data_IF_143248150227
#
_entry.id   IF_143248150227
#
_cell.length_a   1.000
_cell.length_b   1.000
_cell.length_c   1.000
_cell.angle_alpha   90.00
_cell.angle_beta   90.00
_cell.angle_gamma   90.00
#
_symmetry.space_group_name_H-M   'P 1'
#
loop_
_entity.id
_entity.type
_entity.pdbx_description
1 polymer ?
#
# COMPACT_ATOMS: atom_id res chain seq x y z
N UNK A 1 11.08 -9.68 0.00
CA UNK A 1 9.64 -10.85 0.00
C UNK A 1 9.14 -11.06 1.49
N UNK A 2 7.90 -11.45 1.58
CA UNK A 2 7.37 -11.69 2.83
C UNK A 2 7.58 -13.24 3.07
N UNK A 3 7.96 -14.05 3.92
CA UNK A 3 8.35 -15.52 3.88
C UNK A 3 6.91 -15.81 3.69
N UNK A 4 7.30 -17.00 2.53
CA UNK A 4 5.76 -18.02 2.27
C UNK A 4 5.61 -18.96 3.15
N UNK A 5 6.77 -18.80 4.33
CA UNK A 5 6.80 -20.68 5.11
C UNK A 5 5.18 -20.59 5.85
N UNK A 6 4.83 -19.53 6.13
CA UNK A 6 3.58 -19.74 7.15
C UNK A 6 2.32 -19.13 6.37
N UNK A 7 2.02 -19.25 4.74
CA UNK A 7 1.18 -18.98 4.29
C UNK A 7 0.56 -20.08 3.82
N UNK A 8 -0.89 -20.31 4.48
CA UNK A 8 -1.61 -22.10 3.48
C UNK A 8 -1.66 -21.80 2.21
N UNK A 9 -1.53 -22.97 1.63
CA UNK A 9 -1.70 -23.15 0.06
C UNK A 9 -2.70 -23.03 -0.12
N UNK A 10 -3.70 -22.51 0.14
CA UNK A 10 -5.22 -22.55 -0.34
C UNK A 10 -5.86 -21.37 -1.53
N UNK A 11 -6.64 -21.33 -1.82
CA UNK A 11 -7.26 -20.54 -2.81
C UNK A 11 -8.33 -20.55 -2.14
N UNK A 12 -8.78 -18.87 -1.56
CA UNK A 12 -10.16 -18.36 -1.52
C UNK A 12 -10.53 -17.51 -1.62
N UNK A 13 -11.81 -17.28 -1.57
CA UNK A 13 -13.02 -16.43 -2.49
C UNK A 13 -13.29 -15.06 -0.99
N UNK A 14 -13.99 -14.24 -1.24
CA UNK A 14 -14.49 -13.07 -0.32
C UNK A 14 -15.51 -13.98 0.81
N UNK A 15 -16.07 -15.37 -0.15
CA UNK A 15 -17.34 -15.81 0.94
C UNK A 15 -16.95 -16.66 1.12
N UNK A 16 -15.19 -17.47 1.62
CA UNK A 16 -14.66 -18.64 2.29
C UNK A 16 -15.05 -17.92 3.77
N UNK A 17 -15.38 -19.47 4.52
CA UNK A 17 -15.41 -18.99 5.83
C UNK A 17 -13.58 -19.55 6.43
N UNK A 18 -13.83 -18.57 7.47
CA UNK A 18 -12.34 -18.95 8.86
C UNK A 18 -12.94 -18.83 10.14
N UNK A 19 -12.32 -18.70 10.47
CA UNK A 19 -12.06 -18.96 12.41
C UNK A 19 -10.93 -17.82 12.82
N UNK A 20 -11.22 -16.75 13.41
CA UNK A 20 -10.43 -15.81 13.63
C UNK A 20 -10.96 -14.65 15.06
N UNK A 21 -10.32 -14.52 15.75
CA UNK A 21 -10.63 -13.53 16.72
C UNK A 21 -8.77 -13.06 16.73
N UNK A 22 -8.77 -11.65 17.65
CA UNK A 22 -7.44 -10.56 18.29
C UNK A 22 -8.26 -9.78 18.76
N UNK A 23 -7.65 -9.82 19.95
CA UNK A 23 -8.51 -8.82 21.18
C UNK A 23 -7.55 -8.52 22.78
N UNK A 24 -7.61 -7.12 23.11
CA UNK A 24 -6.71 -7.26 24.12
C UNK A 24 -6.91 -8.32 25.45
N UNK A 25 -5.87 -8.89 25.68
CA UNK A 25 -6.30 -10.76 26.55
C UNK A 25 -6.04 -11.67 26.31
N UNK A 26 -5.43 -12.12 24.43
CA UNK A 26 -5.93 -13.06 24.29
C UNK A 26 -3.89 -13.60 24.14
N UNK A 27 -3.46 -14.87 24.43
CA UNK A 27 -1.93 -14.55 25.35
C UNK A 27 -1.16 -14.51 23.88
N UNK A 28 -1.36 -14.32 22.99
CA UNK A 28 -0.24 -13.81 21.72
C UNK A 28 -0.67 -12.31 21.30
N UNK A 29 -1.53 -11.64 22.51
CA UNK A 29 -1.84 -9.98 22.26
C UNK A 29 -0.61 -9.21 22.03
N UNK A 30 -0.28 -8.72 20.97
CA UNK A 30 0.80 -7.71 20.23
C UNK A 30 1.90 -8.62 19.84
N UNK A 31 2.24 -10.25 19.91
CA UNK A 31 3.47 -10.52 19.48
C UNK A 31 3.47 -10.77 17.78
N UNK A 32 2.82 -10.33 17.35
CA UNK A 32 2.75 -10.21 15.57
C UNK A 32 3.16 -8.66 15.04
N UNK A 33 3.35 -8.01 16.27
CA UNK A 33 3.86 -6.27 16.22
C UNK A 33 5.54 -6.43 16.46
N UNK A 34 6.12 -7.50 15.70
CA UNK A 34 7.89 -7.26 16.28
C UNK A 34 8.60 -8.32 15.37
N UNK A 35 9.54 -7.47 14.97
CA UNK A 35 10.36 -8.29 13.16
C UNK A 35 9.62 -8.65 12.48
N UNK A 36 9.08 -7.77 11.84
CA UNK A 36 8.02 -7.88 10.95
C UNK A 36 8.04 -6.65 9.58
N UNK A 37 8.05 -6.94 8.11
CA UNK A 37 8.22 -6.29 6.76
C UNK A 37 7.06 -6.10 6.58
N UNK A 38 7.12 -4.56 7.28
CA UNK A 38 5.97 -3.80 6.78
C UNK A 38 5.49 -3.21 5.31
N UNK A 39 5.65 -3.43 4.08
CA UNK A 39 5.43 -2.38 3.45
C UNK A 39 4.01 -1.19 3.15
N UNK A 40 4.49 0.16 2.99
CA UNK A 40 3.69 0.57 3.34
C UNK A 40 2.89 1.35 1.72
N UNK A 41 1.58 1.12 1.54
CA UNK A 41 0.97 1.95 0.63
C UNK A 41 1.01 3.55 0.34
N UNK A 42 0.62 4.23 -0.36
CA UNK A 42 1.02 5.24 -0.57
C UNK A 42 -0.22 6.17 0.85
N UNK A 43 -1.63 5.18 0.38
CA UNK A 43 -2.73 5.65 1.38
C UNK A 43 -2.50 5.48 3.16
N UNK A 44 -1.70 4.51 2.87
CA UNK A 44 -1.06 3.73 4.31
C UNK A 44 0.21 5.40 5.03
N UNK A 45 0.76 5.89 4.08
CA UNK A 45 1.41 7.04 4.58
C UNK A 45 0.65 8.19 4.95
N UNK A 46 -0.26 8.53 4.47
CA UNK A 46 -1.00 9.52 3.97
C UNK A 46 -2.15 9.84 5.76
N UNK A 47 -2.45 8.22 5.59
CA UNK A 47 -3.22 8.23 7.05
C UNK A 47 -2.01 8.16 8.34
N UNK A 48 -1.33 7.35 8.04
CA UNK A 48 -0.07 7.82 9.20
C UNK A 48 0.76 8.97 9.47
N UNK A 49 1.10 9.87 8.26
CA UNK A 49 1.74 11.66 8.54
C UNK A 49 0.32 12.09 9.21
N UNK A 50 -0.54 12.20 9.09
CA UNK A 50 -2.09 12.83 9.34
C UNK A 50 -2.20 11.83 10.61
N UNK A 51 -1.93 11.75 11.50
CA UNK A 51 -2.59 10.57 12.71
C UNK A 51 -1.08 10.98 13.54
N UNK A 52 -0.28 11.38 12.77
CA UNK A 52 1.12 12.06 13.78
C UNK A 52 1.30 13.11 13.83
N UNK A 53 0.43 14.36 12.89
CA UNK A 53 0.58 15.92 12.78
C UNK A 53 2.18 16.13 12.34
N UNK A 54 2.33 15.57 10.97
CA UNK A 54 3.98 15.82 10.32
C UNK A 54 3.46 15.81 8.85
N UNK A 55 4.44 16.33 8.18
CA UNK A 55 4.84 15.89 6.58
C UNK A 55 5.14 14.31 6.39
N UNK A 56 4.49 14.33 5.14
CA UNK A 56 5.03 12.91 4.18
C UNK A 56 6.77 13.07 4.53
N UNK A 57 7.36 13.84 3.98
CA UNK A 57 8.90 13.79 4.55
C UNK A 57 9.10 13.86 5.43
N UNK A 58 9.19 14.05 6.86
CA UNK A 58 9.28 13.99 8.22
C UNK A 58 8.73 12.58 8.46
N UNK A 59 7.39 11.73 7.38
CA UNK A 59 7.52 10.69 8.30
C UNK A 59 8.24 9.35 7.23
N UNK A 60 8.21 9.82 6.13
CA UNK A 60 9.11 9.26 5.38
C UNK A 60 10.84 9.11 6.06
N UNK A 61 11.29 9.68 6.42
CA UNK A 61 12.45 9.68 6.89
C UNK A 61 12.77 9.00 8.21
N UNK A 62 12.20 9.96 9.17
CA UNK A 62 11.78 9.15 10.44
C UNK A 62 11.43 7.69 10.88
N UNK A 63 10.47 7.23 9.79
CA UNK A 63 9.46 6.15 10.04
C UNK A 63 10.08 4.80 9.44
N UNK A 64 10.51 5.20 7.87
CA UNK A 64 10.71 4.42 7.10
C UNK A 64 12.14 4.03 5.92
N UNK A 65 12.24 2.58 5.45
CA UNK A 65 13.17 2.49 4.84
C UNK A 65 12.61 2.40 3.39
N UNK A 66 13.49 2.63 2.43
CA UNK A 66 13.36 2.02 0.78
C UNK A 66 14.03 0.51 0.63
N UNK A 67 13.23 -0.41 0.21
CA UNK A 67 13.70 -1.61 -0.79
C UNK A 67 13.87 -0.96 -2.22
N UNK A 68 14.47 -0.99 -3.20
CA UNK A 68 14.38 -1.47 -4.45
C UNK A 68 14.52 -2.94 -4.97
N UNK A 69 12.78 -3.26 -5.58
CA UNK A 69 12.74 -4.64 -5.75
C UNK A 69 13.36 -5.25 -6.87
N UNK A 70 13.94 -6.48 -6.77
CA UNK A 70 15.36 -6.96 -7.50
C UNK A 70 14.95 -6.82 -9.37
N UNK A 71 13.61 -7.18 -9.62
CA UNK A 71 13.19 -7.95 -11.00
C UNK A 71 12.28 -6.33 -11.72
N UNK A 72 11.53 -5.69 -11.18
CA UNK A 72 10.76 -4.71 -11.24
C UNK A 72 11.76 -2.84 -10.99
N UNK A 73 12.69 -2.76 -9.93
CA UNK A 73 13.57 -2.06 -9.47
C UNK A 73 12.49 -1.34 -9.53
N UNK A 74 10.93 -1.55 -8.93
CA UNK A 74 10.36 0.00 -7.86
C UNK A 74 11.16 -0.23 -6.73
N UNK A 75 11.02 1.09 -6.33
CA UNK A 75 11.22 1.67 -4.64
C UNK A 75 9.83 1.37 -3.63
N UNK A 76 10.12 -0.10 -3.04
CA UNK A 76 8.65 0.09 -1.93
C UNK A 76 9.03 0.72 -0.88
N UNK A 77 8.17 1.30 -0.12
CA UNK A 77 8.31 1.82 1.23
C UNK A 77 8.05 0.76 2.64
N UNK A 78 8.75 1.15 3.29
CA UNK A 78 8.75 0.15 4.38
C UNK A 78 9.07 0.78 5.83
N UNK A 79 7.63 0.12 6.62
CA UNK A 79 7.96 0.96 8.28
C UNK A 79 9.19 0.12 8.75
N UNK A 80 10.02 1.03 9.49
CA UNK A 80 11.26 0.73 10.21
C UNK A 80 10.98 0.42 11.20
N UNK A 81 11.23 -0.78 12.21
CA UNK A 81 11.62 -1.25 13.13
C UNK A 81 12.35 -0.52 14.33
N UNK A 82 12.00 -0.63 15.20
CA UNK A 82 12.73 -0.52 16.81
C UNK A 82 14.31 -1.29 16.53
N UNK A 83 15.43 -0.08 16.86
CA UNK A 83 16.40 -0.81 16.95
C UNK A 83 16.91 -1.41 18.61
N UNK A 84 15.78 -2.29 19.05
CA UNK A 84 15.37 -3.22 20.07
C UNK A 84 15.55 -4.42 19.98
N UNK A 85 16.32 -5.21 21.02
CA UNK A 85 15.77 -6.86 21.04
C UNK A 85 13.98 -7.29 20.15
N UNK A 86 14.35 -7.98 19.64
CA UNK A 86 12.54 -8.20 19.10
C UNK A 86 12.50 -7.08 17.94
N UNK A 87 13.15 -6.49 17.57
CA UNK A 87 12.61 -5.31 16.15
C UNK A 87 11.10 -5.23 16.56
N UNK A 88 10.51 -4.33 17.56
CA UNK A 88 9.61 -4.40 17.59
C UNK A 88 8.86 -3.08 16.99
N UNK A 89 7.22 -3.10 16.59
CA UNK A 89 6.82 -1.80 15.65
C UNK A 89 7.12 -0.45 16.74
N UNK A 90 7.04 0.34 15.85
CA UNK A 90 7.49 1.49 16.63
C UNK A 90 6.06 2.20 17.24
N UNK A 91 5.10 1.50 16.67
CA UNK A 91 3.60 1.80 17.33
C UNK A 91 3.00 0.93 18.44
N UNK A 92 3.88 -0.03 19.11
CA UNK A 92 2.94 -0.99 19.64
C UNK A 92 3.47 -0.67 20.89
N UNK A 93 2.64 -1.17 22.15
CA UNK A 93 2.82 -0.68 23.44
C UNK A 93 2.16 -1.92 24.16
N UNK A 94 2.58 -2.15 25.58
CA UNK A 94 1.53 -3.21 26.23
C UNK A 94 -0.33 -3.30 26.06
N UNK A 95 -0.51 -1.79 25.47
CA UNK A 95 -2.04 -1.69 25.64
C UNK A 95 -2.39 -1.86 24.10
N UNK A 96 -1.74 -2.49 23.42
CA UNK A 96 -1.73 -2.20 21.97
C UNK A 96 -0.91 -1.68 20.76
N UNK A 97 -1.96 -1.54 19.80
CA UNK A 97 -0.65 -0.27 18.77
C UNK A 97 -1.76 1.03 18.98
N UNK A 98 -1.02 2.04 19.02
CA UNK A 98 -0.98 3.12 19.17
C UNK A 98 -1.92 4.20 18.38
N UNK A 99 -1.24 3.58 17.03
CA UNK A 99 -2.36 3.92 16.05
C UNK A 99 -3.55 3.01 15.03
N UNK A 100 -3.66 2.09 16.13
CA UNK A 100 -4.92 0.81 15.58
C UNK A 100 -5.89 1.49 13.86
N UNK A 101 -6.21 2.75 14.65
CA UNK A 101 -6.89 3.18 13.43
C UNK A 101 -6.88 3.24 12.04
N UNK A 102 -5.54 4.02 12.33
CA UNK A 102 -4.78 4.25 11.41
C UNK A 102 -3.34 3.01 11.00
N UNK A 103 -3.44 2.19 11.39
CA UNK A 103 -2.24 1.43 11.16
C UNK A 103 -2.44 0.75 9.59
N UNK A 104 -1.52 0.33 9.19
CA UNK A 104 -1.73 -0.07 7.51
C UNK A 104 -2.17 -1.10 6.98
N UNK A 105 -2.43 -1.55 5.54
CA UNK A 105 -3.24 -1.91 5.16
C UNK A 105 -2.64 -3.47 5.44
N UNK A 106 -1.60 -3.49 5.57
CA UNK A 106 -0.76 -5.02 5.76
C UNK A 106 -1.34 -5.43 7.27
N UNK A 107 -1.44 -5.04 8.14
CA UNK A 107 -1.47 -5.47 9.35
C UNK A 107 -3.23 -5.21 9.63
N UNK A 108 -3.91 -5.05 8.59
CA UNK A 108 -5.25 -5.42 8.63
C UNK A 108 -5.45 -6.67 8.02
N UNK A 109 -4.45 -6.78 6.86
CA UNK A 109 -4.41 -8.36 6.15
C UNK A 109 -4.06 -9.26 7.01
N UNK A 110 -3.36 -9.04 8.43
CA UNK A 110 -2.78 -9.97 9.00
C UNK A 110 -3.02 -11.83 9.20
N UNK A 111 -4.20 -12.12 9.25
CA UNK A 111 -4.83 -13.40 9.11
C UNK A 111 -5.46 -13.61 7.98
N UNK A 112 -5.63 -12.77 7.15
CA UNK A 112 -5.57 -13.20 5.53
C UNK A 112 -5.09 -12.31 4.59
N UNK A 113 -3.83 -12.72 4.13
CA UNK A 113 -3.66 -12.07 2.98
C UNK A 113 -4.31 -11.95 1.87
N UNK A 114 -3.97 -11.34 0.91
CA UNK A 114 -4.76 -11.07 -0.10
C UNK A 114 -3.27 -10.88 -1.40
N UNK A 115 -4.01 -11.55 -2.83
CA UNK A 115 -3.16 -11.56 -4.27
C UNK A 115 -3.71 -11.43 -4.98
N UNK A 116 -3.09 -10.66 -5.70
CA UNK A 116 -3.83 -10.54 -7.31
C UNK A 116 -3.20 -10.75 -8.61
N UNK A 117 -3.14 -11.14 -9.22
CA UNK A 117 -3.14 -11.67 -10.64
C UNK A 117 -3.96 -11.16 -11.80
N UNK A 118 -2.71 -10.41 -12.49
CA UNK A 118 -3.34 -9.97 -13.83
C UNK A 118 -3.85 -11.23 -14.48
N UNK A 119 -5.16 -11.41 -14.95
CA UNK A 119 -5.33 -12.74 -16.29
C UNK A 119 -5.84 -12.23 -17.16
N UNK A 120 -5.36 -12.52 -18.39
CA UNK A 120 -6.64 -12.44 -19.97
C UNK A 120 -7.09 -13.90 -20.56
N UNK A 121 -8.38 -13.97 -20.27
CA UNK A 121 -8.73 -15.52 -20.72
C UNK A 121 -8.26 -16.02 -22.45
N UNK A 122 -8.38 -14.73 -23.28
CA UNK A 122 -8.31 -14.77 -24.61
C UNK A 122 -7.40 -13.71 -25.19
N UNK A 123 -6.45 -13.88 -26.28
CA UNK A 123 -5.90 -12.29 -26.85
C UNK A 123 -7.16 -11.55 -27.21
N UNK A 124 -8.10 -11.45 -27.19
CA UNK A 124 -9.23 -10.21 -27.54
C UNK A 124 -9.93 -10.01 -26.56
N UNK A 125 -10.32 -10.40 -24.98
CA UNK A 125 -10.62 -10.46 -23.96
C UNK A 125 -9.43 -9.23 -23.36
N UNK A 126 -10.20 -8.52 -22.83
CA UNK A 126 -9.58 -7.63 -21.77
C UNK A 126 -8.63 -7.64 -20.58
N UNK A 127 -8.00 -7.79 -20.07
CA UNK A 127 -7.13 -7.97 -18.90
C UNK A 127 -7.94 -7.75 -18.07
N UNK A 128 -8.31 -8.41 -16.72
CA UNK A 128 -8.55 -8.30 -15.74
C UNK A 128 -7.71 -8.42 -14.69
N UNK A 129 -7.92 -8.15 -13.42
CA UNK A 129 -7.01 -8.28 -11.51
C UNK A 129 -8.15 -9.02 -11.60
N UNK A 130 -7.40 -10.75 -11.43
CA UNK A 130 -8.06 -11.54 -10.18
C UNK A 130 -7.58 -11.44 -8.88
N UNK A 131 -8.53 -11.17 -7.77
CA UNK A 131 -8.10 -11.20 -6.43
C UNK A 131 -8.22 -12.39 -5.98
N UNK A 132 -7.63 -13.45 -5.11
CA UNK A 132 -7.43 -14.43 -4.19
C UNK A 132 -7.64 -14.33 -3.05
N UNK A 133 -7.56 -14.64 -1.75
CA UNK A 133 -7.05 -14.77 -0.34
C UNK A 133 -6.72 -16.13 0.04
N UNK A 134 -5.61 -15.93 1.22
CA UNK A 134 -5.09 -17.14 1.65
C UNK A 134 -4.89 -16.83 3.47
N UNK A 135 -4.82 -17.82 4.02
CA UNK A 135 -4.50 -17.67 5.65
C UNK A 135 -3.03 -17.61 5.96
N UNK A 136 -3.00 -16.86 6.62
CA UNK A 136 -1.24 -16.79 7.35
C UNK A 136 -1.71 -17.61 8.67
N UNK A 137 -0.95 -18.57 8.95
CA UNK A 137 -0.83 -18.94 10.54
C UNK A 137 0.58 -19.29 10.96
N UNK A 138 1.23 -18.15 11.62
CA UNK A 138 2.42 -18.13 12.02
C UNK A 138 2.05 -18.84 13.59
N UNK A 139 3.14 -19.66 13.91
CA UNK A 139 3.19 -20.23 15.20
C UNK A 139 2.54 -19.48 16.38
N UNK A 140 2.53 -18.60 16.63
CA UNK A 140 2.85 -17.71 17.73
C UNK A 140 0.63 -16.98 17.92
N UNK A 141 0.59 -16.93 16.66
CA UNK A 141 -0.72 -16.40 16.38
C UNK A 141 -1.81 -17.82 16.71
N UNK A 142 -2.46 -17.31 17.87
CA UNK A 142 -3.89 -18.27 18.83
C UNK A 142 -5.02 -17.59 17.89
N UNK A 143 -5.01 -16.49 16.89
CA UNK A 143 -6.50 -15.86 16.68
C UNK A 143 -6.99 -16.85 15.96
N UNK A 144 -6.54 -18.00 15.53
CA UNK A 144 -7.41 -18.77 14.79
C UNK A 144 -7.28 -20.05 15.17
N UNK A 145 -7.36 -19.66 16.63
CA UNK A 145 -7.48 -21.31 17.33
C UNK A 145 -9.17 -20.72 18.46
N UNK A 146 -9.47 -19.42 17.91
CA UNK A 146 -10.73 -18.80 18.61
C UNK A 146 -11.96 -18.95 17.78
N UNK A 147 -13.16 -19.52 18.43
CA UNK A 147 -14.98 -19.91 18.21
C UNK A 147 -15.12 -19.33 16.91
N UNK A 148 -14.76 -18.15 17.02
CA UNK A 148 -15.06 -16.89 15.90
C UNK A 148 -15.49 -17.23 14.38
N UNK A 149 -15.89 -17.76 13.85
CA UNK A 149 -16.27 -17.80 12.77
C UNK A 149 -16.89 -17.15 11.83
N UNK A 150 -16.53 -16.51 10.69
CA UNK A 150 -16.91 -14.80 9.59
C UNK A 150 -16.28 -15.73 8.07
N UNK A 151 -16.85 -14.74 7.16
CA UNK A 151 -16.43 -14.91 6.38
C UNK A 151 -15.24 -13.85 6.04
N UNK A 152 -14.53 -14.21 4.79
CA UNK A 152 -13.59 -13.21 4.52
C UNK A 152 -13.93 -11.57 4.01
N UNK A 153 -14.85 -11.63 3.57
CA UNK A 153 -16.00 -10.27 3.27
C UNK A 153 -16.08 -8.93 4.37
N UNK A 154 -16.94 -10.17 5.61
CA UNK A 154 -16.91 -9.50 6.76
C UNK A 154 -15.50 -9.46 7.43
N UNK A 155 -14.58 -10.09 7.59
CA UNK A 155 -13.43 -9.45 8.06
C UNK A 155 -12.79 -8.74 7.51
N UNK A 156 -12.86 -8.30 6.07
CA UNK A 156 -12.39 -7.17 4.89
C UNK A 156 -12.72 -5.72 5.52
N UNK A 157 -14.64 -6.36 5.81
CA UNK A 157 -14.94 -5.00 6.32
C UNK A 157 -14.63 -4.48 7.65
N UNK A 158 -15.09 -5.57 8.61
CA UNK A 158 -14.59 -5.03 10.07
C UNK A 158 -13.29 -4.38 10.21
N UNK A 159 -12.26 -5.26 9.57
CA UNK A 159 -10.94 -4.62 8.98
C UNK A 159 -11.09 -3.14 8.55
N UNK A 160 -12.10 -2.53 8.31
CA UNK A 160 -11.79 -1.21 7.12
C UNK A 160 -10.80 -1.27 6.04
N UNK A 161 -10.67 -2.74 5.30
CA UNK A 161 -9.58 -2.68 4.38
C UNK A 161 -9.72 -2.50 3.11
N UNK A 162 -10.85 -2.57 2.62
CA UNK A 162 -11.66 -2.35 1.40
C UNK A 162 -11.70 -0.62 1.33
N UNK A 163 -11.80 0.05 1.86
CA UNK A 163 -11.18 1.65 1.74
C UNK A 163 -9.62 1.46 1.25
N UNK A 164 -9.23 0.92 2.19
CA UNK A 164 -7.25 1.15 1.79
C UNK A 164 -7.08 0.17 0.30
N UNK A 165 -7.71 -0.60 -0.21
CA UNK A 165 -8.34 -0.96 -1.42
C UNK A 165 -8.19 -0.39 -2.72
N UNK A 166 -9.57 0.58 -2.30
CA UNK A 166 -9.63 1.55 -3.42
C UNK A 166 -9.08 2.32 -3.36
N UNK A 167 -8.29 3.17 -2.22
CA UNK A 167 -7.81 4.28 -2.38
C UNK A 167 -6.38 3.71 -2.66
N UNK A 168 -5.85 2.69 -2.98
CA UNK A 168 -4.66 2.00 -3.73
C UNK A 168 -4.73 1.53 -4.61
N UNK A 169 -6.18 1.37 -5.36
CA UNK A 169 -6.31 0.98 -6.67
C UNK A 169 -5.66 1.50 -8.03
N UNK A 170 -5.41 3.10 -8.09
CA UNK A 170 -4.38 3.20 -8.93
C UNK A 170 -2.77 2.88 -8.89
N UNK A 171 -2.28 3.15 -7.40
CA UNK A 171 -1.27 2.41 -7.58
C UNK A 171 -0.83 1.07 -7.52
N UNK A 172 -1.89 -0.10 -7.26
CA UNK A 172 -1.78 -1.49 -7.55
C UNK A 172 -1.23 -1.69 -9.13
N UNK A 173 -2.19 -1.13 -9.84
CA UNK A 173 -1.91 -0.87 -11.39
C UNK A 173 -0.90 -1.03 -11.91
N UNK A 174 -0.15 0.27 -11.25
CA UNK A 174 1.39 0.81 -11.68
C UNK A 174 2.44 -0.42 -11.51
N UNK A 175 2.11 -0.97 -10.27
CA UNK A 175 2.89 -2.39 -10.12
C UNK A 175 3.16 -3.96 -11.42
N UNK A 176 1.45 -3.89 -11.97
CA UNK A 176 1.16 -4.67 -12.71
C UNK A 176 1.68 -4.63 -14.31
N UNK A 177 2.94 -3.21 -14.38
CA UNK A 177 3.24 -3.07 -15.45
C UNK A 177 3.64 -4.53 -16.13
N UNK A 178 3.59 -4.74 -17.47
CA UNK A 178 3.80 -5.71 -18.42
C UNK A 178 5.56 -5.65 -18.34
N UNK A 179 6.17 -6.26 -17.85
CA UNK A 179 7.52 -6.54 -17.67
C UNK A 179 7.77 -6.70 -19.51
N UNK A 180 8.06 -5.83 -20.11
CA UNK A 180 8.31 -6.14 -21.50
C UNK A 180 10.00 -6.38 -21.00
N UNK A 181 11.00 -7.08 -21.68
CA UNK A 181 12.24 -7.02 -21.12
C UNK A 181 12.84 -5.71 -21.57
N UNK A 182 13.70 -5.40 -20.36
CA UNK A 182 14.26 -4.00 -20.63
C UNK A 182 13.27 -2.77 -19.79
N UNK A 183 11.98 -3.31 -19.31
CA UNK A 183 11.38 -2.17 -18.70
C UNK A 183 11.62 -1.81 -17.57
N UNK A 184 12.83 -1.86 -16.67
CA UNK A 184 13.20 -1.57 -15.57
C UNK A 184 13.12 -0.08 -15.24
N UNK A 185 12.70 0.44 -14.42
CA UNK A 185 13.06 1.69 -13.74
C UNK A 185 14.44 2.21 -13.77
N UNK A 186 14.91 3.37 -14.14
CA UNK A 186 16.17 3.51 -14.24
C UNK A 186 16.12 4.67 -13.02
N UNK A 187 17.69 5.18 -12.26
CA UNK A 187 17.37 5.97 -11.31
C UNK A 187 16.42 7.19 -11.25
N UNK A 188 16.26 7.84 -12.23
CA UNK A 188 15.55 9.20 -12.23
C UNK A 188 13.98 8.81 -12.42
N UNK A 189 13.28 7.59 -13.07
CA UNK A 189 11.97 7.03 -12.89
C UNK A 189 11.79 6.59 -11.29
N UNK A 190 12.66 6.00 -11.04
CA UNK A 190 12.55 5.42 -9.91
C UNK A 190 12.27 6.63 -8.54
N UNK A 191 13.26 7.68 -8.41
CA UNK A 191 13.04 8.80 -8.05
C UNK A 191 11.62 9.80 -8.08
N UNK A 192 11.15 9.62 -9.05
CA UNK A 192 10.28 10.12 -9.71
C UNK A 192 9.06 9.08 -9.41
N UNK A 193 8.86 8.08 -9.09
CA UNK A 193 7.91 6.88 -8.58
C UNK A 193 7.73 7.68 -7.22
N UNK A 194 8.84 7.27 -6.46
CA UNK A 194 8.73 7.86 -4.62
C UNK A 194 8.29 9.03 -4.70
N UNK A 195 8.46 9.96 -5.34
CA UNK A 195 8.41 11.27 -5.32
C UNK A 195 6.53 11.39 -5.44
N UNK A 196 6.17 10.47 -6.64
CA UNK A 196 4.79 11.16 -6.87
C UNK A 196 3.47 10.01 -6.16
N UNK A 197 4.17 8.87 -5.46
CA UNK A 197 3.54 7.94 -4.92
C UNK A 197 3.16 7.81 -3.35
N UNK A 198 4.92 8.63 -2.75
CA UNK A 198 5.05 7.97 -1.30
C UNK A 198 5.17 9.65 -0.90
N UNK A 199 5.52 10.92 -1.39
CA UNK A 199 6.21 11.97 -0.76
C UNK A 199 5.16 12.72 -0.88
N UNK A 200 4.00 13.00 -0.45
CA UNK A 200 2.57 13.57 -1.32
C UNK A 200 2.97 15.24 -1.08
N UNK A 201 3.62 15.87 0.06
CA UNK A 201 3.53 17.31 0.12
C UNK A 201 4.64 17.00 -0.85
N UNK A 202 5.71 16.63 -0.95
CA UNK A 202 7.18 17.12 -1.80
C UNK A 202 6.71 17.25 -3.32
N UNK A 203 5.72 16.09 -4.15
CA UNK A 203 5.22 16.05 -5.21
C UNK A 203 4.01 17.43 -5.39
N UNK A 204 3.14 17.62 -4.41
CA UNK A 204 2.20 18.96 -4.06
C UNK A 204 3.38 20.04 -4.76
N UNK A 205 4.26 20.53 -4.25
CA UNK A 205 5.46 21.57 -4.08
C UNK A 205 5.50 21.40 -5.39
N UNK A 206 6.15 20.12 -6.08
CA UNK A 206 6.80 19.64 -7.32
C UNK A 206 5.28 20.52 -8.39
N UNK A 207 3.85 19.62 -8.16
CA UNK A 207 3.15 20.11 -9.46
C UNK A 207 2.96 21.83 -8.95
N UNK A 208 2.70 22.26 -7.96
CA UNK A 208 2.11 24.51 -8.21
C UNK A 208 3.61 25.29 -7.97
N UNK A 209 4.89 24.25 -7.58
CA UNK A 209 5.84 25.58 -7.51
C UNK A 209 7.06 25.07 -8.37
N UNK A 210 6.69 24.55 -9.60
CA UNK A 210 7.46 24.11 -10.43
C UNK A 210 6.94 24.34 -12.03
N UNK A 211 7.89 24.36 -13.07
CA UNK A 211 7.41 24.42 -14.11
C UNK A 211 6.20 23.38 -14.93
N UNK A 212 5.57 22.87 -13.62
CA UNK A 212 4.83 21.49 -14.15
C UNK A 212 3.50 22.02 -15.19
N UNK A 213 3.24 23.05 -14.28
CA UNK A 213 2.16 23.55 -15.16
C UNK A 213 2.06 24.01 -16.47
N UNK A 214 2.61 24.45 -16.89
CA UNK A 214 3.46 25.31 -17.72
C UNK A 214 3.61 24.13 -19.17
N UNK A 215 3.67 22.75 -18.54
CA UNK A 215 3.83 21.79 -19.28
C UNK A 215 2.53 20.94 -19.72
N UNK A 216 1.59 21.00 -18.43
CA UNK A 216 0.59 19.90 -18.88
C UNK A 216 -0.71 20.58 -18.09
N UNK A 217 -2.14 20.63 -19.12
CA UNK A 217 -3.28 21.37 -18.70
C UNK A 217 -3.70 20.10 -17.80
N UNK A 218 -4.26 20.75 -16.73
CA UNK A 218 -4.95 20.62 -15.47
C UNK A 218 -5.94 21.25 -14.84
N UNK A 219 -7.25 20.56 -15.01
CA UNK A 219 -8.77 21.16 -14.68
C UNK A 219 -8.78 21.92 -13.62
N UNK A 220 -8.87 23.61 -13.45
CA UNK A 220 -8.68 24.38 -12.40
C UNK A 220 -9.63 23.70 -11.13
N UNK A 221 -10.93 23.42 -11.52
CA UNK A 221 -11.21 23.00 -10.51
C UNK A 221 -10.34 21.14 -9.65
N UNK A 222 -9.70 20.77 -10.23
CA UNK A 222 -9.08 19.60 -10.27
C UNK A 222 -7.46 19.97 -9.16
N UNK A 223 -7.27 21.06 -9.99
CA UNK A 223 -5.85 22.14 -8.86
C UNK A 223 -6.52 22.45 -7.79
N UNK A 224 -7.94 23.16 -7.26
CA UNK A 224 -7.83 23.64 -6.26
C UNK A 224 -8.25 22.65 -4.94
N UNK A 225 -8.75 21.63 -5.72
CA UNK A 225 -9.04 20.25 -4.44
C UNK A 225 -7.44 19.91 -4.34
N UNK A 226 -6.62 19.76 -5.25
CA UNK A 226 -5.39 19.52 -5.17
C UNK A 226 -4.33 20.37 -4.35
N UNK A 227 -5.16 21.25 -3.40
CA UNK A 227 -4.11 22.05 -3.07
C UNK A 227 -4.21 21.74 -1.66
N UNK A 228 -5.28 21.19 -1.02
CA UNK A 228 -5.12 20.89 0.44
C UNK A 228 -5.59 19.19 0.59
N UNK A 229 -5.91 18.56 -0.75
CA UNK A 229 -6.55 17.27 -0.41
C UNK A 229 -5.37 15.97 -0.95
N UNK A 230 -5.19 15.12 0.13
CA UNK A 230 -3.98 14.66 0.04
C UNK A 230 -4.23 12.87 -0.97
N UNK A 231 -5.47 12.84 -0.94
CA UNK A 231 -6.02 12.01 -1.62
C UNK A 231 -6.20 12.30 -2.80
N UNK A 232 -6.82 13.49 -3.73
CA UNK A 232 -6.70 14.07 -4.63
C UNK A 232 -5.24 14.17 -5.26
N UNK A 233 -4.39 14.46 -4.54
CA UNK A 233 -3.02 14.19 -5.46
C UNK A 233 -2.23 13.00 -4.92
N UNK A 234 -2.60 12.22 -4.46
CA UNK A 234 -1.88 11.00 -4.53
C UNK A 234 -2.74 10.29 -5.77
N UNK A 235 -3.62 10.17 -6.40
CA UNK A 235 -4.31 10.07 -7.22
C UNK A 235 -3.62 11.01 -8.83
N UNK A 236 -3.89 11.91 -8.43
CA UNK A 236 -2.54 12.76 -9.43
C UNK A 236 -1.32 11.96 -9.96
N UNK A 237 -0.67 11.77 -8.67
CA UNK A 237 0.85 11.01 -8.65
C UNK A 237 0.67 9.84 -9.41
N UNK A 238 -0.28 8.79 -9.39
CA UNK A 238 -0.39 7.81 -9.99
C UNK A 238 -0.80 8.32 -11.16
N UNK A 239 -1.99 8.69 -11.68
CA UNK A 239 -1.70 9.33 -13.22
C UNK A 239 -0.66 9.92 -13.70
N UNK A 240 -0.08 10.85 -13.36
CA UNK A 240 1.58 11.66 -13.88
C UNK A 240 2.41 10.02 -13.36
N UNK A 241 2.26 8.89 -13.10
CA UNK A 241 3.75 7.66 -13.11
C UNK A 241 2.93 6.89 -14.71
N UNK A 242 1.65 6.81 -14.69
CA UNK A 242 0.93 6.00 -15.56
C UNK A 242 1.53 7.12 -16.97
N UNK A 243 1.42 8.12 -17.41
CA UNK A 243 1.97 8.69 -18.35
C UNK A 243 3.29 8.79 -18.07
N UNK A 244 4.02 8.70 -17.83
CA UNK A 244 5.65 9.19 -17.44
C UNK A 244 6.28 7.70 -18.08
N UNK A 245 5.59 6.94 -17.90
CA UNK A 245 5.80 5.18 -17.66
C UNK A 245 4.90 4.80 -19.09
N UNK A 246 4.34 5.32 -19.84
CA UNK A 246 3.90 5.23 -21.58
C UNK A 246 2.68 3.94 -20.88
N UNK A 247 2.34 3.80 -19.93
CA UNK A 247 1.10 2.98 -19.62
C UNK A 247 -0.04 3.84 -19.62
N UNK A 248 -0.89 4.56 -19.82
CA UNK A 248 -2.03 5.73 -20.46
C UNK A 248 -2.02 7.00 -20.60
N UNK A 249 -2.61 7.21 -21.34
CA UNK A 249 -2.48 9.05 -21.67
C UNK A 249 -3.45 9.53 -20.80
N UNK A 250 -3.07 9.57 -19.42
CA UNK A 250 -3.64 10.14 -18.51
C UNK A 250 -3.54 11.85 -18.03
N UNK A 251 -2.27 12.10 -19.09
CA UNK A 251 -2.37 13.63 -18.60
C UNK A 251 -1.85 14.27 -20.52
N UNK A 252 -2.42 15.46 -20.05
CA UNK A 252 -2.41 16.09 -21.72
C UNK A 252 -1.24 17.25 -21.54
N UNK A 253 -0.62 17.52 -22.47
CA UNK A 253 0.77 18.46 -22.68
C UNK A 253 0.13 19.87 -23.05
N UNK A 254 0.58 20.54 -22.73
CA UNK A 254 0.16 21.95 -23.65
C UNK A 254 0.63 21.48 -24.70
N UNK A 255 0.06 22.33 -25.91
CA UNK A 255 0.79 22.50 -26.91
C UNK A 255 1.56 23.81 -26.74
N UNK A 256 3.16 23.41 -27.60
CA UNK A 256 4.01 24.88 -27.18
C UNK A 256 3.25 25.63 -28.88
#
# INVERSE_FOLDING_TARGET
MQSMKHVEPVRLTAQSRFKFRCYKGIACFTKCCNNIDIMLTPYDIIRMKKRLGISSGEFLNDYTYIEIEEKSTYPFVYLRMKEEPGMPCRFVSPDGCTIYDDRPANCRYYAVGQASLRKQDDKDSPPYTEEFYFLIKEPHCLGHEEERALTIAEWREEQGVDLFDDMNRGWKDLLFRRNAPGAKLDDKKQKLFYMACYDVDRFRRFVFESGFLDLFEVAPAKLDRMKTDDIEMMQFGCDYIKFNLGMEETLKPRQK
#
